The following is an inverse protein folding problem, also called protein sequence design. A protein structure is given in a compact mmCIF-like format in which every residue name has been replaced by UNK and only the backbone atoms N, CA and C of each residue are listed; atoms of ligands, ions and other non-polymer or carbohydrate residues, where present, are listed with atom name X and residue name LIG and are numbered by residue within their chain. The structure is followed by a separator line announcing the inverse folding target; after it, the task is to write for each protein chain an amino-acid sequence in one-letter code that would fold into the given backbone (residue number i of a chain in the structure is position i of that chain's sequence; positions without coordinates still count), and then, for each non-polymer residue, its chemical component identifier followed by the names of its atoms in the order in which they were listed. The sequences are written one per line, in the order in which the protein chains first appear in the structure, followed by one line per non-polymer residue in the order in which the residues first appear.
data_IF_884569068852
#
_entry.id   IF_884569068852
#
_cell.length_a   1.000
_cell.length_b   1.000
_cell.length_c   1.000
_cell.angle_alpha   90.00
_cell.angle_beta   90.00
_cell.angle_gamma   90.00
#
_symmetry.space_group_name_H-M   'P 1'
#
loop_
_entity.id
_entity.type
_entity.pdbx_description
1 polymer ?
#
# COMPACT_ATOMS: atom_id res chain seq x y z
N UNK A 1 7.41 -0.07 8.66
CA UNK A 1 6.46 -0.83 9.04
C UNK A 1 7.02 -1.90 7.87
N UNK A 2 7.36 -3.32 7.74
CA UNK A 2 7.03 -3.82 6.52
C UNK A 2 5.42 -4.79 6.32
N UNK A 3 4.53 -4.98 5.06
CA UNK A 3 3.75 -5.30 5.22
C UNK A 3 3.89 -7.03 4.14
N UNK A 4 3.45 -8.00 4.97
CA UNK A 4 3.53 -9.10 4.10
C UNK A 4 2.39 -10.45 4.47
N UNK A 5 1.98 -11.25 3.93
CA UNK A 5 0.88 -12.13 3.70
C UNK A 5 1.30 -13.12 3.54
N UNK A 6 1.12 -14.31 4.48
CA UNK A 6 1.03 -15.49 4.70
C UNK A 6 0.80 -15.92 3.16
N UNK A 7 1.84 -17.37 2.40
CA UNK A 7 1.30 -17.78 1.06
C UNK A 7 0.11 -18.22 1.03
N UNK A 8 -0.40 -19.10 2.03
CA UNK A 8 -1.55 -19.65 2.15
C UNK A 8 -2.90 -18.59 1.83
N UNK A 9 -2.74 -17.62 2.32
CA UNK A 9 -3.68 -16.30 2.12
C UNK A 9 -3.70 -15.30 1.15
N UNK A 10 -2.64 -15.56 0.25
CA UNK A 10 -2.79 -14.56 -0.83
C UNK A 10 -3.96 -14.97 -2.03
N UNK A 11 -4.40 -13.71 -2.84
CA UNK A 11 -5.20 -14.08 -3.89
C UNK A 11 -6.62 -14.24 -3.20
N UNK A 12 -6.71 -13.74 -1.97
CA UNK A 12 -8.00 -13.85 -1.15
C UNK A 12 -8.17 -12.06 -1.04
N UNK A 13 -7.47 -11.52 -1.98
CA UNK A 13 -7.85 -10.02 -1.07
C UNK A 13 -7.61 -9.23 -0.16
N UNK A 14 -7.20 -10.02 0.80
CA UNK A 14 -6.43 -9.88 2.44
C UNK A 14 -5.27 -8.90 2.37
N UNK A 15 -4.59 -8.31 1.64
CA UNK A 15 -3.35 -7.40 1.45
C UNK A 15 -4.03 -6.05 1.04
N UNK A 16 -5.31 -6.61 0.21
CA UNK A 16 -5.83 -5.19 -0.49
C UNK A 16 -6.38 -4.83 0.76
N UNK A 17 -7.31 -5.54 1.64
CA UNK A 17 -8.56 -5.40 3.03
C UNK A 17 -7.35 -4.34 3.65
N UNK A 18 -6.47 -4.83 4.18
CA UNK A 18 -5.20 -4.12 5.46
C UNK A 18 -4.79 -3.29 4.87
N UNK A 19 -4.60 -2.98 3.88
CA UNK A 19 -3.78 -1.68 2.49
C UNK A 19 -4.99 -0.84 2.94
N UNK A 20 -6.06 -0.88 2.36
CA UNK A 20 -7.40 -0.13 2.67
C UNK A 20 -7.33 0.38 4.20
N UNK A 21 -7.29 -0.43 5.15
CA UNK A 21 -7.44 0.06 6.80
C UNK A 21 -6.29 0.87 6.95
N UNK A 22 -5.21 0.60 6.29
CA UNK A 22 -4.10 1.64 6.95
C UNK A 22 -3.93 2.89 6.12
N UNK A 23 -4.52 2.81 4.79
CA UNK A 23 -4.93 4.27 4.22
C UNK A 23 -6.39 5.15 4.66
N UNK A 24 -6.74 4.47 5.08
CA UNK A 24 -7.91 5.02 5.58
C UNK A 24 -7.63 5.63 7.04
N UNK A 25 -7.05 4.99 7.89
CA UNK A 25 -5.95 5.11 8.94
C UNK A 25 -5.63 6.40 8.53
N UNK A 26 -4.24 6.76 7.96
CA UNK A 26 -3.43 7.81 7.89
C UNK A 26 -4.16 9.07 7.32
N UNK A 27 -4.93 8.99 6.56
CA UNK A 27 -5.90 9.56 5.77
C UNK A 27 -6.64 10.68 6.89
N UNK A 28 -7.02 10.10 7.99
CA UNK A 28 -7.48 10.22 9.57
C UNK A 28 -6.26 11.47 10.14
N UNK A 29 -5.60 10.94 10.25
CA UNK A 29 -4.38 11.47 10.62
C UNK A 29 -3.63 12.55 9.79
N UNK A 30 -2.38 13.43 11.04
CA UNK A 30 -1.97 14.87 10.06
C UNK A 30 -0.70 13.90 9.24
N UNK A 31 -0.46 12.76 8.82
CA UNK A 31 0.47 12.25 8.10
C UNK A 31 -0.14 12.70 6.79
N UNK A 32 0.97 13.82 6.04
CA UNK A 32 0.80 13.87 4.60
C UNK A 32 1.10 13.05 3.45
N UNK A 33 1.77 11.89 3.51
CA UNK A 33 2.43 11.00 2.65
C UNK A 33 2.45 9.88 3.26
N UNK A 34 2.13 8.48 2.75
CA UNK A 34 2.50 7.54 2.83
C UNK A 34 3.10 6.70 1.78
N UNK A 35 4.45 6.35 2.34
CA UNK A 35 5.53 5.49 1.37
C UNK A 35 5.80 4.99 1.58
N UNK A 36 5.93 3.78 0.45
CA UNK A 36 6.03 1.99 0.39
C UNK A 36 7.42 1.81 -0.74
N UNK A 37 8.14 1.14 -0.31
CA UNK A 37 8.93 0.47 -1.06
C UNK A 37 8.34 -1.35 -1.61
N UNK A 38 8.53 -1.51 -2.70
CA UNK A 38 7.99 -2.65 -3.20
C UNK A 38 9.29 -3.05 -4.20
N UNK A 39 9.77 -4.56 -4.21
CA UNK A 39 10.23 -4.78 -5.26
C UNK A 39 9.73 -4.96 -6.77
N UNK A 40 8.14 -5.22 -6.48
CA UNK A 40 7.67 -5.52 -7.82
C UNK A 40 6.46 -4.26 -7.45
N UNK A 41 6.40 -3.45 -8.53
CA UNK A 41 5.50 -2.36 -8.96
C UNK A 41 4.39 -3.11 -9.67
N UNK A 42 3.33 -3.45 -8.62
CA UNK A 42 1.79 -4.49 -9.47
C UNK A 42 0.92 -3.04 -9.61
N UNK A 43 -0.11 -3.45 -10.48
CA UNK A 43 -0.81 -2.56 -11.26
C UNK A 43 -2.10 -2.18 -9.51
N UNK A 44 -2.25 -3.05 -8.94
CA UNK A 44 -2.79 -2.80 -7.56
C UNK A 44 -2.50 -1.37 -6.95
N UNK A 45 -1.36 -1.28 -6.75
CA UNK A 45 -0.82 0.22 -6.42
C UNK A 45 -1.43 1.25 -6.84
N UNK A 46 -1.70 1.29 -8.34
CA UNK A 46 -2.27 2.61 -8.84
C UNK A 46 -3.60 2.73 -8.03
N UNK A 47 -4.28 1.62 -8.01
CA UNK A 47 -5.94 1.07 -7.59
C UNK A 47 -5.87 2.21 -6.16
N UNK A 48 -4.94 2.65 -5.29
CA UNK A 48 -4.91 3.11 -3.86
C UNK A 48 -4.06 4.66 -4.29
N UNK A 49 -4.32 5.04 -5.36
CA UNK A 49 -3.57 6.50 -5.59
C UNK A 49 -2.13 6.75 -5.92
N UNK A 50 -1.57 5.39 -4.93
CA UNK A 50 -0.26 5.39 -5.41
C UNK A 50 0.62 5.87 -6.97
N UNK A 51 1.41 6.53 -6.45
CA UNK A 51 2.33 7.10 -7.54
C UNK A 51 3.70 6.98 -7.28
N UNK A 52 4.31 6.28 -8.57
CA UNK A 52 5.95 6.16 -8.82
C UNK A 52 6.44 7.46 -8.51
N UNK A 53 7.50 7.55 -7.55
CA UNK A 53 8.95 8.06 -8.07
C UNK A 53 10.16 7.29 -8.13
N UNK A 54 11.01 7.89 -8.04
CA UNK A 54 12.44 7.47 -8.73
C UNK A 54 12.77 6.37 -7.35
N UNK A 55 12.18 6.25 -5.99
CA UNK A 55 13.02 6.30 -4.71
C UNK A 55 11.22 4.58 -4.33
N UNK A 56 10.52 4.42 -4.77
CA UNK A 56 9.73 4.47 -4.72
C UNK A 56 7.92 4.09 -5.26
N UNK A 57 7.51 4.13 -4.25
CA UNK A 57 5.36 4.50 -4.10
C UNK A 57 5.16 5.11 -2.95
N UNK A 58 4.62 6.95 -3.57
CA UNK A 58 4.21 7.45 -2.71
C UNK A 58 2.40 7.90 -3.21
N UNK A 59 1.68 7.93 -2.05
CA UNK A 59 0.57 8.44 -1.87
C UNK A 59 0.40 9.50 -1.06
N UNK A 60 -0.39 10.86 -1.84
CA UNK A 60 -0.28 12.22 -0.97
C UNK A 60 -2.17 12.29 -1.39
#
# INVERSE_FOLDING_TARGET
MNVYTIPMWRGQGIATALLKEIICFVRETEAKCLWLHSTEVRAAWFCFDFKRNGYGLVMT
#
